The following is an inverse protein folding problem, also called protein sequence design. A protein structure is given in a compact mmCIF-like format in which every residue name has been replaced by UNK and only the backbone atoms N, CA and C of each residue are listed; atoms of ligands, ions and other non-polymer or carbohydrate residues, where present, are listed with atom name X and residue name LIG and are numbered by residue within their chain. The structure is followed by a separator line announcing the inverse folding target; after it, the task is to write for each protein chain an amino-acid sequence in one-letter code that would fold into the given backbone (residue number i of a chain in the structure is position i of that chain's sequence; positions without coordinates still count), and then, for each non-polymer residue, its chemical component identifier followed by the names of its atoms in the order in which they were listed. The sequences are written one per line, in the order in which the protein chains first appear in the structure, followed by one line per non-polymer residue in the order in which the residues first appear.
data_IF_534546124755
#
_entry.id   IF_534546124755
#
_cell.length_a   1.000
_cell.length_b   1.000
_cell.length_c   1.000
_cell.angle_alpha   90.00
_cell.angle_beta   90.00
_cell.angle_gamma   90.00
#
_symmetry.space_group_name_H-M   'P 1'
#
loop_
_entity.id
_entity.type
_entity.pdbx_description
1 polymer ?
#
# COMPACT_ATOMS: atom_id res chain seq x y z
N UNK A 1 17.58 -16.34 -56.31
CA UNK A 1 17.91 -16.68 -54.94
C UNK A 1 19.01 -16.23 -54.15
N UNK A 2 19.52 -14.73 -54.51
CA UNK A 2 20.46 -14.13 -53.71
C UNK A 2 19.86 -12.67 -52.63
N UNK A 3 18.42 -12.24 -52.75
CA UNK A 3 18.04 -11.32 -52.34
C UNK A 3 17.41 -11.80 -50.88
N UNK A 4 16.85 -12.62 -50.64
CA UNK A 4 16.68 -13.34 -49.66
C UNK A 4 17.82 -13.58 -48.48
N UNK A 5 18.89 -13.35 -48.65
CA UNK A 5 20.10 -14.16 -48.01
C UNK A 5 20.56 -12.63 -47.05
N UNK A 6 20.58 -11.64 -47.95
CA UNK A 6 21.06 -10.06 -47.96
C UNK A 6 20.22 -9.86 -46.40
N UNK A 7 19.03 -10.34 -46.63
CA UNK A 7 17.89 -9.06 -45.49
C UNK A 7 17.86 -9.71 -44.14
N UNK A 8 18.35 -11.31 -44.16
CA UNK A 8 18.66 -12.02 -42.82
C UNK A 8 20.27 -11.82 -42.29
N UNK A 9 21.08 -11.42 -42.81
CA UNK A 9 22.42 -11.16 -42.75
C UNK A 9 21.74 -9.60 -41.88
N UNK A 10 21.43 -8.71 -42.60
CA UNK A 10 21.16 -6.92 -41.75
C UNK A 10 20.20 -7.23 -40.66
N UNK A 11 18.94 -8.13 -40.91
CA UNK A 11 18.35 -8.41 -39.28
C UNK A 11 19.19 -8.68 -38.22
N UNK A 12 20.23 -9.72 -38.24
CA UNK A 12 21.28 -10.00 -37.37
C UNK A 12 22.36 -9.30 -37.09
N UNK A 13 22.45 -8.00 -37.68
CA UNK A 13 23.45 -7.25 -37.64
C UNK A 13 22.66 -5.72 -36.68
N UNK A 14 21.52 -6.08 -37.18
CA UNK A 14 20.80 -4.92 -36.26
C UNK A 14 20.62 -5.46 -34.94
N UNK A 15 20.15 -6.76 -34.67
CA UNK A 15 19.86 -7.32 -33.54
C UNK A 15 21.58 -7.20 -32.32
N UNK A 16 22.76 -7.42 -33.42
CA UNK A 16 24.12 -7.40 -32.35
C UNK A 16 24.34 -6.20 -31.91
N UNK A 17 23.52 -5.00 -32.38
CA UNK A 17 23.85 -3.66 -32.45
C UNK A 17 22.99 -3.51 -30.90
N UNK A 18 22.03 -3.92 -30.90
CA UNK A 18 21.25 -3.62 -29.91
C UNK A 18 21.38 -4.44 -28.28
N UNK A 19 22.14 -5.53 -28.49
CA UNK A 19 22.72 -6.31 -27.64
C UNK A 19 24.36 -5.38 -26.97
N UNK A 20 24.81 -4.78 -27.79
CA UNK A 20 25.89 -3.75 -27.12
C UNK A 20 25.84 -2.43 -26.98
N UNK A 21 24.52 -2.28 -27.22
CA UNK A 21 24.18 -0.64 -26.38
C UNK A 21 23.63 -0.79 -25.04
N UNK A 22 22.97 -2.08 -24.71
CA UNK A 22 22.03 -2.49 -23.47
C UNK A 22 23.26 -2.41 -22.55
N UNK A 23 24.32 -2.31 -22.64
CA UNK A 23 25.97 -2.74 -21.48
C UNK A 23 26.05 -1.54 -21.12
N UNK A 24 25.67 -0.14 -21.58
CA UNK A 24 26.29 1.22 -21.49
C UNK A 24 25.74 1.60 -20.75
N UNK A 25 24.46 1.06 -19.40
CA UNK A 25 23.47 2.04 -18.55
C UNK A 25 23.86 1.26 -17.20
N UNK A 26 24.85 0.88 -16.56
CA UNK A 26 25.15 0.76 -15.37
C UNK A 26 26.15 1.72 -15.17
N UNK A 27 26.76 2.47 -15.15
CA UNK A 27 27.55 3.76 -14.84
C UNK A 27 26.87 4.91 -15.00
N UNK A 28 25.66 5.19 -14.09
CA UNK A 28 25.63 5.84 -13.36
C UNK A 28 25.68 5.58 -11.90
N UNK A 29 26.80 6.06 -11.17
CA UNK A 29 26.73 6.07 -9.63
C UNK A 29 25.85 7.10 -9.38
N UNK A 30 24.44 6.49 -8.84
CA UNK A 30 23.98 7.21 -7.74
C UNK A 30 25.20 7.52 -6.69
N UNK A 31 25.20 9.06 -6.68
CA UNK A 31 26.32 9.10 -5.07
C UNK A 31 25.46 8.80 -3.89
N UNK A 32 26.05 7.78 -3.67
CA UNK A 32 25.28 6.74 -2.03
C UNK A 32 26.03 7.92 -1.19
N UNK A 33 25.06 9.30 -0.90
CA UNK A 33 25.25 9.85 0.60
C UNK A 33 25.51 8.87 1.49
N UNK A 34 26.47 9.56 2.09
CA UNK A 34 26.84 8.43 3.43
C UNK A 34 26.45 8.28 4.42
N UNK A 35 25.50 6.99 4.99
CA UNK A 35 24.23 7.34 6.14
C UNK A 35 25.18 8.12 7.01
N UNK A 36 24.35 9.10 7.42
CA UNK A 36 25.02 9.80 8.46
C UNK A 36 24.52 9.13 10.00
N UNK A 37 25.28 8.56 10.70
CA UNK A 37 25.46 7.69 11.92
C UNK A 37 25.00 8.76 13.06
N UNK A 38 24.92 9.86 13.26
CA UNK A 38 24.64 10.59 14.12
C UNK A 38 23.74 11.65 13.25
N UNK A 39 23.06 11.93 14.83
CA UNK A 39 22.16 13.72 14.12
C UNK A 39 23.26 14.78 14.64
N UNK A 40 22.29 16.56 14.35
CA UNK A 40 23.54 17.40 14.69
C UNK A 40 23.25 17.26 16.26
N UNK A 41 22.52 16.83 16.95
CA UNK A 41 22.81 16.24 18.11
C UNK A 41 23.51 15.78 18.70
N UNK A 42 24.12 14.83 17.61
CA UNK A 42 25.13 13.53 18.56
C UNK A 42 24.43 12.33 18.80
N UNK A 43 23.07 11.81 18.50
CA UNK A 43 22.25 11.42 18.90
C UNK A 43 22.54 10.06 17.20
N UNK A 44 22.37 9.37 17.44
CA UNK A 44 22.29 7.70 16.99
C UNK A 44 21.05 7.57 15.95
N UNK A 45 21.10 7.52 14.81
CA UNK A 45 20.19 7.33 14.00
C UNK A 45 19.56 6.26 13.37
N UNK A 46 18.64 6.18 13.92
CA UNK A 46 17.80 4.53 13.69
C UNK A 46 16.48 4.70 12.30
N UNK A 47 16.90 3.94 11.36
CA UNK A 47 16.46 4.20 10.03
C UNK A 47 15.43 3.26 9.96
N UNK A 48 15.25 1.81 10.68
CA UNK A 48 14.73 0.47 10.85
C UNK A 48 13.69 0.40 11.87
N UNK A 49 12.82 -0.38 11.90
CA UNK A 49 11.97 -0.80 13.33
C UNK A 49 11.97 -1.66 13.70
N UNK A 50 13.32 -3.02 13.12
CA UNK A 50 13.60 -4.05 13.80
C UNK A 50 14.70 -3.33 14.70
N UNK A 51 15.42 -2.89 14.20
CA UNK A 51 16.81 -2.49 14.44
C UNK A 51 16.69 -2.09 15.88
N UNK A 52 15.20 -0.53 15.69
CA UNK A 52 15.11 -0.11 16.86
C UNK A 52 14.38 -0.72 18.08
N UNK A 53 14.08 -1.94 17.41
CA UNK A 53 13.00 -2.72 18.50
C UNK A 53 14.26 -3.70 19.45
N UNK A 54 15.19 -4.28 18.41
CA UNK A 54 16.11 -4.27 19.43
C UNK A 54 16.75 -4.00 20.82
N UNK A 55 17.34 -2.69 19.80
CA UNK A 55 17.75 -1.04 20.92
C UNK A 55 17.09 -1.17 22.33
N UNK A 56 15.80 -1.10 22.07
CA UNK A 56 14.66 -0.96 22.80
C UNK A 56 14.65 -1.82 23.92
N UNK A 57 13.90 -3.15 23.52
CA UNK A 57 14.58 -4.50 23.81
C UNK A 57 15.88 -4.76 24.89
N UNK A 58 17.49 -3.78 24.73
CA UNK A 58 18.29 -3.55 25.77
C UNK A 58 18.37 -2.73 26.47
N UNK A 59 17.60 -1.67 26.34
CA UNK A 59 17.39 -0.06 26.86
C UNK A 59 16.32 0.46 26.37
N UNK A 60 15.08 0.29 27.70
CA UNK A 60 13.55 1.02 27.08
C UNK A 60 14.40 2.38 27.14
N UNK A 61 15.25 3.11 27.77
CA UNK A 61 15.71 4.29 27.45
C UNK A 61 16.02 4.86 26.38
N UNK A 62 15.65 4.55 25.41
CA UNK A 62 16.49 5.17 24.21
C UNK A 62 16.14 6.50 23.81
N UNK A 63 17.26 7.04 23.67
CA UNK A 63 17.99 8.78 23.51
C UNK A 63 18.13 8.75 21.58
N UNK A 64 17.78 8.06 20.64
CA UNK A 64 18.03 8.33 19.40
C UNK A 64 16.76 9.15 18.32
N UNK A 65 17.67 9.19 17.65
CA UNK A 65 16.65 10.23 16.43
C UNK A 65 16.04 9.08 15.19
N UNK A 66 14.75 9.01 15.51
CA UNK A 66 14.44 7.85 13.94
C UNK A 66 14.13 8.48 13.01
N UNK A 67 14.11 8.02 11.97
CA UNK A 67 14.03 8.20 10.36
C UNK A 67 12.99 7.31 9.89
N UNK A 68 11.84 7.43 9.43
CA UNK A 68 10.87 6.16 9.29
C UNK A 68 11.53 6.06 7.87
N UNK A 69 12.34 5.71 7.15
CA UNK A 69 12.54 5.87 5.82
C UNK A 69 11.31 4.88 4.93
N UNK A 70 10.69 4.06 5.55
CA UNK A 70 10.03 3.33 4.79
C UNK A 70 8.18 4.14 4.99
N UNK A 71 8.24 4.72 5.82
CA UNK A 71 6.76 5.71 5.83
C UNK A 71 7.26 7.10 4.36
N UNK A 72 8.39 7.12 4.59
CA UNK A 72 8.39 8.53 3.67
C UNK A 72 8.57 7.88 2.22
N UNK A 73 9.21 6.75 2.00
CA UNK A 73 9.07 6.11 0.54
C UNK A 73 7.43 5.54 0.12
N UNK A 74 6.87 5.23 1.67
CA UNK A 74 5.12 4.73 1.08
C UNK A 74 4.42 5.78 0.64
N UNK A 75 4.59 6.99 1.62
CA UNK A 75 4.05 8.27 0.90
C UNK A 75 4.23 8.72 -0.77
N UNK A 76 5.47 9.03 -0.72
CA UNK A 76 6.21 9.02 -2.02
C UNK A 76 5.45 8.32 -3.17
N UNK A 77 5.79 7.02 -2.75
CA UNK A 77 4.85 6.04 -3.58
C UNK A 77 3.32 6.66 -4.08
N UNK A 78 2.81 6.25 -2.88
CA UNK A 78 0.84 7.14 -2.74
C UNK A 78 0.91 7.84 -3.48
N UNK A 79 1.51 9.08 -3.18
CA UNK A 79 1.59 10.67 -4.30
C UNK A 79 1.46 9.98 -5.96
N UNK A 80 2.17 9.06 -6.06
CA UNK A 80 2.98 9.17 -7.89
C UNK A 80 1.32 8.12 -8.77
N UNK A 81 1.14 7.52 -7.12
CA UNK A 81 -0.16 6.68 -7.85
C UNK A 81 -1.14 7.53 -8.16
N UNK A 82 -1.72 8.12 -6.63
CA UNK A 82 -2.60 8.82 -6.91
C UNK A 82 -2.32 9.89 -8.19
N UNK A 83 -1.66 10.17 -8.57
CA UNK A 83 -1.41 11.08 -9.81
C UNK A 83 -1.81 10.35 -10.90
N UNK A 84 -0.96 8.94 -11.03
CA UNK A 84 -2.05 8.29 -11.99
C UNK A 84 -3.10 7.96 -12.36
N UNK A 85 -3.74 8.26 -11.47
CA UNK A 85 -5.12 7.65 -10.87
C UNK A 85 -5.52 6.53 -10.80
N UNK A 86 -4.95 6.20 -9.58
CA UNK A 86 -4.68 4.94 -9.02
C UNK A 86 -5.06 5.50 -7.79
N UNK A 87 -6.33 4.90 -7.40
CA UNK A 87 -7.06 4.77 -5.77
C UNK A 87 -6.92 3.28 -5.52
N UNK A 88 -6.70 2.86 -4.09
CA UNK A 88 -6.32 1.68 -3.67
C UNK A 88 -7.29 2.01 -2.07
N UNK A 89 -8.40 1.45 -1.77
CA UNK A 89 -9.03 1.24 -0.59
C UNK A 89 -8.75 0.09 0.40
N UNK A 90 -7.78 -0.04 1.55
CA UNK A 90 -7.48 -1.20 2.21
C UNK A 90 -8.57 -2.14 3.56
N UNK A 91 -8.70 -2.79 3.01
CA UNK A 91 -10.20 -3.32 3.73
C UNK A 91 -9.29 -4.27 5.25
N UNK A 92 -10.57 -4.45 6.33
CA UNK A 92 -10.15 -4.67 7.17
C UNK A 92 -11.31 -5.71 7.99
N UNK A 93 -12.11 -6.09 7.03
CA UNK A 93 -13.61 -7.14 7.21
C UNK A 93 -13.88 -7.66 6.69
N UNK A 94 -13.33 -8.93 6.69
CA UNK A 94 -13.55 -10.21 6.02
C UNK A 94 -14.67 -10.39 5.14
N UNK A 95 -15.61 -10.65 5.58
CA UNK A 95 -17.22 -10.53 5.38
C UNK A 95 -17.87 -9.70 4.17
N UNK A 96 -17.39 -8.52 4.29
CA UNK A 96 -18.03 -7.45 3.27
C UNK A 96 -16.66 -7.37 2.17
N UNK A 97 -15.35 -7.79 2.41
CA UNK A 97 -14.40 -7.37 1.74
C UNK A 97 -15.04 -7.60 0.18
N UNK A 98 -15.64 -8.75 -0.94
CA UNK A 98 -16.28 -8.90 -1.69
C UNK A 98 -17.03 -7.84 -2.10
N UNK A 99 -18.00 -7.13 -1.64
CA UNK A 99 -18.77 -7.08 -1.51
C UNK A 99 -18.90 -5.51 -2.05
N UNK A 100 -17.89 -4.94 -0.85
CA UNK A 100 -17.05 -3.62 -0.82
C UNK A 100 -15.92 -3.47 -2.51
N UNK A 101 -15.76 -4.77 -2.54
CA UNK A 101 -14.36 -4.44 -3.81
C UNK A 101 -15.81 -4.35 -4.45
N UNK A 102 -16.41 -5.05 -5.39
CA UNK A 102 -17.90 -4.92 -6.29
C UNK A 102 -18.25 -3.37 -6.29
N UNK A 103 -18.50 -3.08 -5.06
CA UNK A 103 -19.15 -1.28 -5.38
C UNK A 103 -17.87 -0.38 -5.61
N UNK A 104 -16.87 -0.32 -4.56
CA UNK A 104 -15.40 -0.07 -5.15
C UNK A 104 -15.11 0.03 -6.64
N UNK A 105 -15.14 -0.84 -7.35
CA UNK A 105 -14.86 -1.15 -8.76
C UNK A 105 -15.40 -0.22 -9.79
N UNK A 106 -16.67 0.21 -9.43
CA UNK A 106 -17.63 1.00 -10.03
C UNK A 106 -16.89 2.73 -10.41
N UNK A 107 -16.44 2.67 -8.90
CA UNK A 107 -15.62 4.27 -8.59
C UNK A 107 -14.50 4.28 -9.35
N UNK A 108 -13.85 2.69 -9.75
CA UNK A 108 -12.58 2.90 -9.90
C UNK A 108 -11.34 2.94 -8.58
N UNK A 109 -11.82 2.38 -7.89
CA UNK A 109 -11.07 2.24 -6.38
C UNK A 109 -10.60 0.61 -6.63
N UNK A 110 -9.50 0.35 -6.22
CA UNK A 110 -9.18 -1.18 -6.05
C UNK A 110 -9.35 -1.38 -4.95
N UNK A 111 -9.27 -2.58 -4.42
CA UNK A 111 -9.69 -3.30 -2.70
C UNK A 111 -8.44 -3.98 -2.47
N UNK A 112 -7.79 -3.49 -1.53
CA UNK A 112 -6.82 -4.59 -1.01
C UNK A 112 -6.90 -4.83 0.21
N UNK A 113 -6.96 -6.39 0.46
CA UNK A 113 -6.77 -7.01 2.11
C UNK A 113 -5.68 -6.23 2.62
N UNK A 114 -5.83 -5.91 4.58
CA UNK A 114 -4.73 -5.63 5.06
C UNK A 114 -5.16 -6.20 6.54
N UNK A 115 -3.72 -7.19 6.78
CA UNK A 115 -4.03 -7.06 8.34
C UNK A 115 -3.49 -6.02 8.85
N UNK A 116 -4.19 -5.37 10.36
CA UNK A 116 -3.62 -4.39 11.30
C UNK A 116 -2.90 -5.07 11.86
N UNK A 117 -1.73 -4.24 12.07
CA UNK A 117 -0.77 -4.58 13.21
C UNK A 117 -1.44 -3.63 14.70
N UNK A 118 -1.65 -4.41 15.29
CA UNK A 118 -2.18 -3.51 16.92
C UNK A 118 -1.25 -2.68 17.94
N UNK A 119 0.12 -2.68 17.41
CA UNK A 119 1.21 -2.02 17.99
C UNK A 119 1.93 -0.91 16.99
N UNK A 120 1.68 -0.18 17.65
CA UNK A 120 2.47 1.36 17.29
C UNK A 120 3.80 1.28 17.92
N UNK A 121 4.95 1.20 17.14
CA UNK A 121 6.42 1.41 17.44
C UNK A 121 6.74 2.96 17.60
N UNK A 122 7.33 3.48 18.29
CA UNK A 122 7.04 4.64 18.40
C UNK A 122 8.65 5.18 17.50
N UNK A 123 8.48 6.64 16.77
CA UNK A 123 9.17 7.17 15.50
C UNK A 123 8.57 6.40 14.35
N UNK A 124 8.02 5.29 14.24
CA UNK A 124 7.82 4.45 13.35
C UNK A 124 6.07 4.74 12.92
N UNK A 125 6.03 5.31 11.87
CA UNK A 125 4.34 5.25 11.10
C UNK A 125 3.99 4.08 10.97
N UNK A 126 3.08 3.16 10.93
CA UNK A 126 2.16 2.23 10.38
C UNK A 126 1.34 3.14 8.84
N UNK A 127 1.34 2.09 7.83
CA UNK A 127 0.15 2.40 6.96
C UNK A 127 0.36 3.62 6.27
N UNK A 128 1.40 4.37 6.14
CA UNK A 128 1.95 5.73 5.37
C UNK A 128 1.14 5.52 4.08
N UNK A 129 1.36 4.42 3.22
CA UNK A 129 0.43 4.47 1.79
C UNK A 129 -0.26 4.39 1.68
N UNK A 130 -1.58 3.59 2.82
CA UNK A 130 -3.06 3.73 3.21
C UNK A 130 -3.65 4.86 3.62
N UNK A 131 -3.16 5.86 4.48
CA UNK A 131 -3.19 6.88 5.27
C UNK A 131 -3.09 7.58 3.90
N UNK A 132 -2.34 7.86 3.04
CA UNK A 132 -2.19 8.64 1.92
C UNK A 132 -3.44 8.35 0.74
N UNK A 133 -3.54 7.42 0.68
CA UNK A 133 -4.97 6.84 -0.11
C UNK A 133 -6.38 6.82 0.12
N UNK A 134 -6.36 7.04 1.61
CA UNK A 134 -7.44 7.23 2.00
C UNK A 134 -8.16 8.25 2.48
N UNK A 135 -7.29 9.30 2.19
CA UNK A 135 -7.24 10.76 2.35
C UNK A 135 -7.44 10.93 1.12
N UNK A 136 -6.92 10.93 0.01
CA UNK A 136 -7.34 11.25 -1.53
C UNK A 136 -8.75 10.71 -1.48
N UNK A 137 -9.39 9.23 -1.08
CA UNK A 137 -10.48 8.97 -1.69
C UNK A 137 -11.67 9.44 -0.37
N UNK A 138 -11.33 10.16 0.54
CA UNK A 138 -11.96 10.79 1.17
C UNK A 138 -12.11 12.54 0.43
N UNK A 139 -11.25 12.75 0.27
CA UNK A 139 -11.20 14.67 -0.85
C UNK A 139 -11.61 14.13 -2.07
N UNK A 140 -12.13 12.81 -2.72
CA UNK A 140 -12.69 13.00 -3.73
C UNK A 140 -14.27 12.44 -4.00
N UNK A 141 -14.25 11.82 -2.89
CA UNK A 141 -15.71 11.29 -2.62
C UNK A 141 -16.69 11.59 -1.40
N UNK A 142 -15.82 12.41 -0.38
CA UNK A 142 -15.99 12.82 0.88
C UNK A 142 -16.04 11.46 2.09
N UNK A 143 -15.89 12.16 3.28
CA UNK A 143 -15.45 11.71 4.45
C UNK A 143 -16.27 10.59 4.49
N UNK A 144 -17.91 10.71 4.33
CA UNK A 144 -18.55 9.35 4.57
C UNK A 144 -18.93 8.45 3.36
N UNK A 145 -18.19 8.30 2.50
CA UNK A 145 -17.92 7.63 1.34
C UNK A 145 -17.85 6.35 1.27
N UNK A 146 -16.95 5.77 2.26
CA UNK A 146 -16.53 4.11 2.47
C UNK A 146 -17.86 3.61 3.79
N UNK A 147 -17.83 4.27 4.59
CA UNK A 147 -18.86 4.02 5.76
C UNK A 147 -20.32 3.71 4.89
N UNK A 148 -20.47 4.85 3.92
CA UNK A 148 -21.92 4.56 3.26
C UNK A 148 -21.92 3.12 2.11
N UNK A 149 -20.65 3.05 1.68
CA UNK A 149 -20.43 1.11 1.17
C UNK A 149 -20.49 0.56 2.24
N UNK A 150 -19.39 0.56 3.19
CA UNK A 150 -19.79 -0.72 3.94
C UNK A 150 -21.47 -0.94 4.31
N UNK A 151 -22.04 -0.04 5.11
CA UNK A 151 -23.27 -0.06 5.50
C UNK A 151 -23.97 -0.72 4.42
N UNK A 152 -24.06 -1.01 3.19
CA UNK A 152 -24.50 -1.22 1.68
C UNK A 152 -23.65 -2.84 1.99
N UNK A 153 -22.84 -2.85 1.47
CA UNK A 153 -21.95 -4.26 1.63
C UNK A 153 -22.33 -4.95 3.22
N UNK A 154 -22.21 -4.32 4.06
CA UNK A 154 -22.95 -5.52 5.47
C UNK A 154 -24.39 -5.47 5.38
N UNK A 155 -25.37 -5.03 4.53
CA UNK A 155 -26.71 -5.47 4.17
C UNK A 155 -26.49 -6.46 3.38
N UNK A 156 -25.94 -6.50 2.35
CA UNK A 156 -26.08 -7.69 1.15
C UNK A 156 -25.34 -8.87 1.81
N UNK A 157 -24.27 -8.73 2.69
CA UNK A 157 -23.56 -9.95 3.59
C UNK A 157 -24.67 -10.58 4.41
N UNK A 158 -25.32 -10.02 4.85
CA UNK A 158 -26.69 -9.91 6.41
C UNK A 158 -28.14 -10.83 4.77
N UNK A 159 -28.21 -10.56 4.29
CA UNK A 159 -29.43 -10.68 3.62
C UNK A 159 -28.95 -12.21 2.34
N UNK A 160 -27.70 -12.52 2.03
CA UNK A 160 -27.18 -13.28 1.50
C UNK A 160 -26.73 -14.78 2.35
N UNK A 161 -26.23 -14.40 3.81
CA UNK A 161 -26.57 -15.44 4.90
C UNK A 161 -26.64 -14.47 6.08
N UNK A 162 -28.80 -15.32 5.67
CA UNK A 162 -29.42 -15.08 6.93
C UNK A 162 -29.09 -15.78 8.36
N UNK A 163 -28.89 -16.91 7.97
CA UNK A 163 -28.51 -18.17 9.06
C UNK A 163 -27.19 -17.83 9.88
N UNK A 164 -26.06 -16.81 9.07
CA UNK A 164 -24.61 -16.84 10.10
C UNK A 164 -24.96 -16.06 11.07
N UNK A 165 -24.62 -15.81 12.21
CA UNK A 165 -24.47 -14.61 13.09
C UNK A 165 -23.73 -13.60 12.63
N UNK A 166 -24.31 -12.34 13.12
CA UNK A 166 -23.75 -11.02 12.42
C UNK A 166 -24.12 -10.15 13.90
N UNK A 167 -22.70 -10.46 14.42
CA UNK A 167 -22.83 -8.94 15.97
C UNK A 167 -21.41 -8.20 15.31
N UNK A 168 -21.69 -6.91 15.61
CA UNK A 168 -21.28 -5.72 15.87
C UNK A 168 -21.52 -4.78 17.18
N UNK A 169 -20.51 -4.62 17.91
CA UNK A 169 -20.64 -4.08 19.36
C UNK A 169 -21.58 -4.61 20.13
N UNK A 170 -21.57 -6.58 19.86
CA UNK A 170 -22.86 -7.26 21.37
C UNK A 170 -23.96 -6.94 20.56
N UNK A 171 -24.56 -6.28 19.10
CA UNK A 171 -25.26 -6.12 19.08
C UNK A 171 -25.78 -6.65 17.61
N UNK A 172 -26.28 -8.41 17.56
CA UNK A 172 -27.06 -8.94 16.20
C UNK A 172 -27.53 -7.67 15.62
N UNK A 173 -27.03 -7.88 14.07
CA UNK A 173 -27.19 -6.81 13.15
C UNK A 173 -28.54 -7.37 12.32
N UNK A 174 -28.63 -8.67 12.04
CA UNK A 174 -29.50 -9.34 11.22
C UNK A 174 -30.56 -9.06 11.58
N UNK A 175 -30.84 -8.74 13.04
CA UNK A 175 -32.47 -8.29 13.42
C UNK A 175 -32.47 -7.15 12.59
N UNK A 176 -31.96 -5.94 12.43
CA UNK A 176 -31.94 -5.07 11.51
C UNK A 176 -32.60 -5.42 10.50
N UNK A 177 -32.04 -6.36 9.42
CA UNK A 177 -32.19 -6.27 8.26
C UNK A 177 -33.05 -7.56 7.52
N UNK A 178 -33.27 -8.46 9.11
CA UNK A 178 -34.08 -9.78 8.26
C UNK A 178 -35.53 -9.37 9.48
N UNK A 179 -35.85 -8.47 9.73
CA UNK A 179 -36.87 -8.02 10.81
C UNK A 179 -38.29 -8.24 9.73
N UNK A 180 -38.93 -8.92 9.36
CA UNK A 180 -39.54 -9.28 9.06
C UNK A 180 -40.86 -8.18 8.60
N UNK A 181 -41.16 -8.14 7.65
CA UNK A 181 -42.61 -7.61 6.91
C UNK A 181 -43.75 -8.20 7.46
#
# INVERSE_FOLDING_TARGET
MVKHFLKYKLIGLLLLIFLITSCNQQNKESKVEEVKNYDEKGKRIVYNEDVYTEMWRKNKNLDVTVIDTFCINQKARAIRDIKNGKLIYFDFHPLELDKMARILSHYGIETQEQLRRYVKITGFEPYCYEFEMHREISRKFGEKFIDSIFRVAQKEYILENPNEEYIEDGIDLREKYLKKK
#
